data_IF_051146989287
#
_entry.id   IF_051146989287
#
_cell.length_a   1.000
_cell.length_b   1.000
_cell.length_c   1.000
_cell.angle_alpha   90.00
_cell.angle_beta   90.00
_cell.angle_gamma   90.00
#
_symmetry.space_group_name_H-M   'P 1'
#
loop_
_entity.id
_entity.type
_entity.pdbx_description
1 polymer ?
#
# COMPACT_ATOMS: atom_id res chain seq x y z
N UNK A 1 -6.47 -14.37 9.58
CA UNK A 1 -5.10 -14.62 10.76
C UNK A 1 -4.61 -15.63 10.38
N UNK A 2 -3.01 -15.31 10.39
CA UNK A 2 -1.78 -16.32 9.92
C UNK A 2 -1.73 -17.34 10.94
N UNK A 3 -1.60 -18.41 10.34
CA UNK A 3 -1.18 -20.36 11.04
C UNK A 3 -0.41 -19.77 12.27
N UNK A 4 -0.44 -20.33 13.21
CA UNK A 4 0.51 -20.28 14.69
C UNK A 4 1.97 -20.73 14.74
N UNK A 5 2.30 -21.34 13.43
CA UNK A 5 3.64 -21.19 12.94
C UNK A 5 4.27 -20.17 12.35
N UNK A 6 3.84 -19.33 12.31
CA UNK A 6 4.20 -17.79 11.54
C UNK A 6 3.66 -16.64 12.28
N UNK A 7 3.30 -16.84 13.77
CA UNK A 7 3.35 -15.98 14.73
C UNK A 7 4.54 -15.25 15.33
N UNK A 8 5.78 -16.72 15.63
CA UNK A 8 6.85 -16.10 16.38
C UNK A 8 7.67 -15.54 15.12
N UNK A 9 7.82 -15.67 14.05
CA UNK A 9 8.59 -15.27 13.01
C UNK A 9 8.03 -13.71 13.08
N UNK A 10 6.73 -13.36 13.04
CA UNK A 10 6.00 -12.24 12.99
C UNK A 10 7.01 -11.49 13.79
N UNK A 11 6.50 -11.77 15.28
CA UNK A 11 7.35 -10.66 16.30
C UNK A 11 8.63 -10.69 16.43
N UNK A 12 9.29 -11.72 16.04
CA UNK A 12 10.85 -12.08 15.69
C UNK A 12 11.00 -10.37 14.70
N UNK A 13 10.28 -10.53 13.45
CA UNK A 13 10.73 -9.60 12.59
C UNK A 13 10.59 -8.27 12.97
N UNK A 14 9.40 -8.48 13.86
CA UNK A 14 8.53 -6.78 13.96
C UNK A 14 9.53 -6.14 15.23
N UNK A 15 10.22 -6.97 16.30
CA UNK A 15 11.26 -6.82 17.22
C UNK A 15 12.77 -6.33 16.61
N UNK A 16 12.86 -7.51 15.61
CA UNK A 16 14.17 -6.77 14.68
C UNK A 16 14.21 -5.82 14.17
N UNK A 17 13.25 -5.37 13.50
CA UNK A 17 13.09 -4.06 12.71
C UNK A 17 13.14 -2.72 13.45
N UNK A 18 12.24 -2.75 15.04
CA UNK A 18 12.62 -1.99 15.91
C UNK A 18 13.67 -1.57 16.41
N UNK A 19 14.54 -2.87 17.00
CA UNK A 19 15.52 -2.68 17.30
C UNK A 19 17.07 -2.30 16.43
N UNK A 20 16.68 -2.23 15.09
CA UNK A 20 17.58 -1.81 13.79
C UNK A 20 16.92 -0.71 13.76
N UNK A 21 15.86 0.38 13.93
CA UNK A 21 15.39 1.21 13.21
C UNK A 21 15.23 1.34 12.18
N UNK A 22 14.44 0.39 11.88
CA UNK A 22 13.84 0.07 10.40
C UNK A 22 12.32 -0.18 10.27
N UNK A 23 11.94 1.12 10.79
CA UNK A 23 10.58 1.51 11.05
C UNK A 23 9.97 1.73 10.11
N UNK A 24 10.23 2.40 9.14
CA UNK A 24 9.64 3.16 8.11
C UNK A 24 8.50 1.69 7.40
N UNK A 25 7.66 2.24 7.22
CA UNK A 25 6.38 1.39 6.45
C UNK A 25 5.63 1.94 5.06
N UNK A 26 5.15 1.34 4.36
CA UNK A 26 4.27 1.31 3.12
C UNK A 26 2.98 1.09 2.85
N UNK A 27 1.97 2.26 1.95
CA UNK A 27 0.49 1.34 1.53
C UNK A 27 0.75 1.46 0.43
N UNK A 28 0.54 0.12 -0.19
CA UNK A 28 0.14 0.29 -1.87
C UNK A 28 -1.08 0.29 -2.29
N UNK A 29 -1.37 1.15 -3.25
CA UNK A 29 -2.53 1.51 -4.12
C UNK A 29 -1.88 0.61 -5.61
N UNK A 30 -3.25 0.32 -6.21
CA UNK A 30 -3.34 -0.85 -7.46
C UNK A 30 -4.20 -0.03 -8.20
N UNK A 31 -4.02 1.28 -9.06
CA UNK A 31 -4.74 1.74 -9.94
C UNK A 31 -4.83 1.32 -11.42
N UNK A 32 -5.88 1.40 -12.05
CA UNK A 32 -5.68 0.88 -13.77
C UNK A 32 -4.99 2.42 -13.83
N UNK A 33 -4.00 1.96 -15.32
CA UNK A 33 -3.41 2.39 -15.85
C UNK A 33 -4.07 3.84 -16.57
N UNK A 34 -5.11 3.81 -17.11
CA UNK A 34 -6.14 5.14 -17.26
C UNK A 34 -6.34 5.48 -15.82
N UNK A 35 -6.29 5.46 -15.00
CA UNK A 35 -6.41 6.16 -13.41
C UNK A 35 -5.20 6.82 -13.24
N UNK A 36 -4.15 5.81 -13.57
CA UNK A 36 -2.68 6.23 -12.57
C UNK A 36 -2.58 7.85 -12.03
N UNK A 37 -2.89 8.83 -13.02
CA UNK A 37 -2.44 10.13 -13.77
C UNK A 37 -3.61 10.40 -12.53
N UNK A 38 -4.94 10.43 -12.83
CA UNK A 38 -6.02 10.80 -11.54
C UNK A 38 -5.27 10.96 -10.12
N UNK A 39 -5.24 9.80 -9.96
CA UNK A 39 -4.71 9.12 -8.81
C UNK A 39 -3.60 9.93 -7.42
N UNK A 40 -2.56 9.97 -8.86
CA UNK A 40 -1.37 9.87 -8.61
C UNK A 40 -1.36 11.86 -8.12
N UNK A 41 -2.27 12.45 -9.21
CA UNK A 41 -2.49 13.81 -8.52
C UNK A 41 -2.77 13.87 -7.10
N UNK A 42 -3.82 13.64 -7.15
CA UNK A 42 -4.29 13.09 -6.06
C UNK A 42 -3.34 12.79 -4.59
N UNK A 43 -2.71 11.78 -4.79
CA UNK A 43 -2.24 11.50 -3.89
C UNK A 43 -0.57 12.31 -3.25
N UNK A 44 0.15 12.93 -4.40
CA UNK A 44 0.94 14.13 -4.27
C UNK A 44 0.50 15.06 -3.81
N UNK A 45 -0.87 15.50 -3.87
CA UNK A 45 -1.63 16.72 -3.37
C UNK A 45 -1.76 16.58 -1.82
N UNK A 46 -1.90 15.37 -1.68
CA UNK A 46 -2.14 14.86 0.10
C UNK A 46 -1.03 14.70 0.56
N UNK A 47 0.20 14.22 0.27
CA UNK A 47 1.50 14.11 0.63
C UNK A 47 1.92 15.36 0.79
N UNK A 48 1.88 16.67 -0.16
CA UNK A 48 2.11 17.82 -0.40
C UNK A 48 1.82 18.46 1.03
N UNK A 49 0.53 18.09 1.44
CA UNK A 49 -0.55 18.74 2.56
C UNK A 49 -0.47 18.32 3.69
N UNK A 50 0.52 17.23 3.86
CA UNK A 50 0.83 16.87 4.53
C UNK A 50 -0.38 15.73 5.06
N UNK A 51 -1.41 15.04 5.09
CA UNK A 51 -2.68 14.47 5.24
C UNK A 51 -2.26 12.82 4.53
N UNK A 52 -1.17 12.80 3.40
CA UNK A 52 -0.71 11.34 3.27
C UNK A 52 0.55 11.44 4.43
N UNK A 53 1.15 10.22 4.23
CA UNK A 53 2.55 10.10 4.70
C UNK A 53 3.83 10.89 4.58
N UNK A 54 5.08 10.23 4.56
CA UNK A 54 6.62 11.35 4.34
C UNK A 54 6.63 11.66 2.99
N UNK A 55 6.14 10.41 1.95
CA UNK A 55 6.43 10.23 0.32
C UNK A 55 5.62 9.56 -0.14
N UNK A 56 5.46 9.88 -1.49
CA UNK A 56 5.07 8.77 -2.25
C UNK A 56 5.88 8.49 -3.81
N UNK A 57 5.80 7.59 -4.17
CA UNK A 57 6.12 7.17 -5.85
C UNK A 57 5.10 6.65 -6.60
N UNK A 58 5.16 6.51 -7.88
CA UNK A 58 4.38 5.95 -8.82
C UNK A 58 5.49 5.35 -9.63
N UNK A 59 4.94 4.19 -9.61
CA UNK A 59 5.69 2.91 -11.02
C UNK A 59 5.40 3.67 -12.27
N UNK A 60 7.07 3.49 -13.27
CA UNK A 60 6.64 3.96 -14.81
C UNK A 60 6.26 2.79 -15.09
N UNK A 61 6.80 1.76 -14.81
CA UNK A 61 6.89 0.23 -15.61
C UNK A 61 5.67 -0.32 -15.51
N UNK A 62 4.93 -1.24 -16.03
CA UNK A 62 4.06 -1.91 -15.96
C UNK A 62 4.44 -3.10 -15.51
N UNK A 63 3.18 -3.44 -14.47
CA UNK A 63 3.64 -4.95 -14.07
C UNK A 63 3.87 -6.32 -14.77
N UNK A 64 5.13 -6.94 -14.18
CA UNK A 64 5.24 -8.11 -15.08
C UNK A 64 3.94 -9.02 -14.80
N UNK A 65 3.77 -9.42 -15.33
CA UNK A 65 2.59 -10.32 -15.65
C UNK A 65 2.84 -11.87 -14.17
N UNK A 66 1.79 -11.64 -13.46
CA UNK A 66 1.69 -12.69 -12.34
C UNK A 66 2.57 -11.89 -11.31
N UNK A 67 2.45 -10.26 -10.99
CA UNK A 67 3.57 -9.49 -10.04
C UNK A 67 2.79 -9.17 -8.78
N UNK A 68 1.22 -8.72 -9.66
CA UNK A 68 -0.24 -8.63 -9.34
C UNK A 68 -1.05 -9.53 -9.10
N UNK A 69 -1.44 -9.95 -7.71
CA UNK A 69 -2.33 -10.91 -7.60
C UNK A 69 -3.03 -9.69 -6.81
N UNK A 70 -4.29 -9.11 -7.61
CA UNK A 70 -5.42 -8.44 -6.87
C UNK A 70 -6.41 -9.73 -6.54
N UNK A 71 -7.06 -9.71 -5.52
CA UNK A 71 -8.24 -10.73 -5.40
C UNK A 71 -9.27 -10.12 -5.81
N UNK A 72 -9.63 -10.64 -6.77
CA UNK A 72 -11.17 -10.01 -6.83
C UNK A 72 -11.88 -11.53 -7.11
N UNK A 73 -13.51 -10.71 -6.42
CA UNK A 73 -14.30 -11.27 -5.94
C UNK A 73 -15.24 -11.85 -6.92
N UNK A 74 -14.96 -11.47 -8.08
CA UNK A 74 -15.87 -11.97 -9.11
C UNK A 74 -15.49 -12.84 -10.06
N UNK A 75 -15.86 -13.90 -9.60
CA UNK A 75 -15.72 -15.22 -10.90
C UNK A 75 -15.38 -14.88 -11.98
N UNK A 76 -14.50 -14.91 -12.87
CA UNK A 76 -14.57 -14.74 -14.12
C UNK A 76 -13.30 -14.60 -14.86
N UNK A 77 -12.62 -15.62 -14.99
CA UNK A 77 -10.94 -15.37 -15.89
C UNK A 77 -10.24 -14.39 -15.68
N UNK A 78 -8.80 -14.97 -15.21
CA UNK A 78 -8.01 -13.85 -14.75
C UNK A 78 -7.63 -13.03 -15.99
N UNK A 79 -8.17 -11.50 -15.49
CA UNK A 79 -7.85 -10.38 -16.65
C UNK A 79 -6.39 -10.46 -15.96
N UNK A 80 -5.63 -10.97 -16.65
CA UNK A 80 -4.02 -10.49 -16.67
C UNK A 80 -4.25 -9.12 -16.43
N UNK A 81 -2.83 -9.19 -15.12
CA UNK A 81 -2.20 -7.71 -14.83
C UNK A 81 -1.82 -6.62 -16.24
N UNK A 82 -2.25 -6.67 -17.12
CA UNK A 82 -2.31 -5.74 -18.58
C UNK A 82 -2.86 -4.73 -17.51
N UNK A 83 -2.19 -3.12 -17.36
CA UNK A 83 -3.25 -2.10 -17.45
C UNK A 83 -3.02 -2.16 -15.55
N UNK A 84 -2.24 -2.62 -14.57
CA UNK A 84 -1.81 -2.06 -13.34
C UNK A 84 -1.09 -1.45 -13.27
N UNK A 85 -1.03 -0.41 -12.36
CA UNK A 85 0.36 0.26 -12.08
C UNK A 85 0.29 0.32 -10.41
N UNK A 86 1.62 0.71 -9.75
CA UNK A 86 1.94 1.05 -8.61
C UNK A 86 1.81 2.21 -8.14
N UNK A 87 1.04 2.51 -7.19
CA UNK A 87 1.51 4.00 -6.06
C UNK A 87 1.85 3.11 -4.65
N UNK A 88 3.10 4.03 -4.15
CA UNK A 88 3.60 3.47 -2.39
C UNK A 88 3.35 4.60 -2.25
N UNK A 89 2.83 4.73 -0.75
CA UNK A 89 2.86 6.05 -0.18
C UNK A 89 3.71 5.44 1.52
N UNK A 90 4.80 5.89 1.63
CA UNK A 90 5.60 5.72 2.62
C UNK A 90 4.85 6.59 4.36
N UNK A 91 5.05 5.71 5.49
CA UNK A 91 4.81 6.09 6.64
C UNK A 91 6.28 6.16 7.74
N UNK A 92 7.00 6.82 8.51
CA UNK A 92 8.24 6.59 9.02
C UNK A 92 7.97 5.86 10.21
N UNK A 93 7.07 5.48 11.01
CA UNK A 93 7.25 4.15 11.33
C UNK A 93 5.94 3.76 11.86
N UNK A 94 6.19 2.27 11.48
CA UNK A 94 5.07 0.81 11.61
C UNK A 94 4.02 1.05 12.97
N UNK A 95 4.87 0.95 13.93
CA UNK A 95 4.92 1.04 15.53
C UNK A 95 3.80 2.08 15.97
N UNK A 96 3.57 3.25 15.12
CA UNK A 96 3.03 4.35 15.58
C UNK A 96 1.68 4.30 14.90
N UNK A 97 0.73 3.66 15.63
CA UNK A 97 -1.01 3.23 15.09
C UNK A 97 -1.67 4.27 14.91
N UNK A 98 -1.24 5.33 15.36
CA UNK A 98 -1.91 6.88 15.33
C UNK A 98 -1.67 7.67 13.94
N UNK A 99 -0.70 7.73 13.25
CA UNK A 99 0.21 7.55 12.16
C UNK A 99 -0.60 7.03 10.95
N UNK A 100 -0.33 5.42 11.56
CA UNK A 100 -0.60 4.77 10.36
C UNK A 100 -2.43 4.82 10.32
N UNK A 101 -2.93 4.90 11.45
CA UNK A 101 -4.77 5.08 11.14
C UNK A 101 -4.96 6.35 10.34
N UNK A 102 -4.25 7.67 10.98
CA UNK A 102 -4.70 8.88 10.24
C UNK A 102 -3.99 9.02 8.90
N UNK A 103 -3.08 7.92 8.24
CA UNK A 103 -3.04 7.80 6.89
C UNK A 103 -3.95 6.88 6.10
N UNK A 104 -4.63 5.83 7.03
CA UNK A 104 -5.22 4.87 6.29
C UNK A 104 -6.81 5.70 6.24
N UNK A 105 -7.02 6.68 6.92
CA UNK A 105 -8.13 7.23 7.11
C UNK A 105 -8.41 8.01 6.15
N UNK A 106 -7.47 9.00 5.54
CA UNK A 106 -6.81 10.27 4.39
C UNK A 106 -7.12 9.24 3.14
N UNK A 107 -6.09 8.46 3.10
CA UNK A 107 -6.68 6.91 2.14
C UNK A 107 -7.93 6.55 1.46
N UNK A 108 -9.13 6.48 2.45
CA UNK A 108 -10.49 6.33 2.48
C UNK A 108 -11.18 7.43 2.10
N UNK A 109 -11.06 8.00 2.46
CA UNK A 109 -11.44 9.36 2.18
C UNK A 109 -11.33 9.97 0.80
N UNK A 110 -9.72 10.02 0.34
CA UNK A 110 -9.29 10.17 -1.01
C UNK A 110 -10.30 9.21 -2.32
N UNK A 111 -10.72 8.31 -2.33
CA UNK A 111 -10.87 7.27 -2.68
C UNK A 111 -12.47 7.37 -2.91
N UNK A 112 -12.93 7.98 -4.26
CA UNK A 112 -14.41 7.50 -4.76
C UNK A 112 -14.63 6.55 -4.31
N UNK A 113 -15.79 5.95 -4.12
CA UNK A 113 -16.22 5.21 -4.16
C UNK A 113 -16.12 3.38 -5.55
N UNK A 114 -15.06 2.39 -4.67
CA UNK A 114 -14.97 1.58 -5.33
C UNK A 114 -13.83 0.43 -4.64
N UNK A 115 -14.50 -0.79 -4.64
CA UNK A 115 -13.39 -1.51 -3.51
C UNK A 115 -12.76 -2.26 -3.88
N UNK A 116 -11.53 -1.84 -3.91
CA UNK A 116 -10.26 -2.32 -3.77
C UNK A 116 -9.49 -2.43 -2.69
N UNK A 117 -9.25 -3.40 -2.01
CA UNK A 117 -8.38 -3.35 -0.87
C UNK A 117 -6.82 -2.16 -1.24
N UNK A 118 -6.46 -1.90 0.30
CA UNK A 118 -5.00 -0.80 0.41
C UNK A 118 -4.66 -2.37 1.29
N UNK A 119 -2.94 -2.55 0.53
CA UNK A 119 -2.31 -3.14 1.55
C UNK A 119 -1.06 -2.70 1.97
N UNK A 120 -1.08 -2.40 3.56
CA UNK A 120 0.43 -2.33 4.22
C UNK A 120 1.53 -2.99 4.02
N UNK A 121 2.67 -2.96 3.71
CA UNK A 121 3.12 -3.81 4.16
C UNK A 121 4.79 -2.93 4.42
N UNK A 122 5.20 -3.63 5.22
CA UNK A 122 6.51 -2.83 6.39
C UNK A 122 7.46 -3.46 5.60
N UNK A 123 8.99 -2.07 5.29
CA UNK A 123 9.80 -2.60 5.11
C UNK A 123 10.49 -3.44 5.75
N UNK A 124 11.11 -4.98 5.33
CA UNK A 124 12.32 -5.37 5.96
C UNK A 124 13.46 -5.16 5.32
#
# INVERSE_FOLDING_TARGET
MLRPDRLQPEADIRELATSQRVTAGKWMLVPREEEVDSVWAVVARAVWEGKLGTAAKVATAKAEEGMMVVDDDGGGSGTRDRGLRLICIYTGDFSDQADVKRVLQALKDLRPAQPRRTRRRPRA
#
